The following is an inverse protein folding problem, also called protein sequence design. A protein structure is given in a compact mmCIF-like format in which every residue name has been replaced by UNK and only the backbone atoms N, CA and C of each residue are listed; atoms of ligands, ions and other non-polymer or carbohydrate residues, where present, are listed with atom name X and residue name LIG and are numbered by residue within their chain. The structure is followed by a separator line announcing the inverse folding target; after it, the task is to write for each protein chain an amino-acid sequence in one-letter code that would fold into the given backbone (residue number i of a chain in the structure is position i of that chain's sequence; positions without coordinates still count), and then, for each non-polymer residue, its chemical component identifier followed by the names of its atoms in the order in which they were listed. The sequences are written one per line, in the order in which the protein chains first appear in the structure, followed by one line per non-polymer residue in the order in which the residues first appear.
data_IF_662586870557
#
_entry.id   IF_662586870557
#
_cell.length_a   1.000
_cell.length_b   1.000
_cell.length_c   1.000
_cell.angle_alpha   90.00
_cell.angle_beta   90.00
_cell.angle_gamma   90.00
#
_symmetry.space_group_name_H-M   'P 1'
#
loop_
_entity.id
_entity.type
_entity.pdbx_description
1 polymer ?
#
# COMPACT_ATOMS: atom_id res chain seq x y z
N UNK A 1 -36.30 -1.04 -4.46
CA UNK A 1 -35.39 -0.05 -4.66
C UNK A 1 -36.99 0.93 -3.65
N UNK A 2 -36.33 2.16 -2.61
CA UNK A 2 -37.44 2.88 -2.17
C UNK A 2 -36.50 4.05 -1.98
N UNK A 3 -37.18 5.12 -2.10
CA UNK A 3 -36.99 6.60 -1.43
C UNK A 3 -37.66 6.95 -0.45
N UNK A 4 -36.87 7.56 0.47
CA UNK A 4 -37.68 7.70 1.57
C UNK A 4 -37.94 9.63 1.51
N UNK A 5 -39.17 9.63 2.62
CA UNK A 5 -39.59 11.26 2.08
C UNK A 5 -38.35 12.41 2.92
N UNK A 6 -37.56 11.30 3.60
CA UNK A 6 -36.44 12.49 3.96
C UNK A 6 -35.01 12.40 2.64
N UNK A 7 -35.36 12.18 1.60
CA UNK A 7 -34.39 11.79 0.04
C UNK A 7 -33.18 11.28 0.59
N UNK A 8 -33.63 9.38 1.56
CA UNK A 8 -32.51 9.08 0.91
C UNK A 8 -32.99 7.58 0.24
N UNK A 9 -31.94 7.44 -0.60
CA UNK A 9 -32.26 6.45 -1.85
C UNK A 9 -31.60 4.99 -1.24
N UNK A 10 -32.60 3.89 -1.00
CA UNK A 10 -32.51 2.41 -0.44
C UNK A 10 -32.53 1.76 -1.93
N UNK A 11 -31.22 0.71 -2.31
CA UNK A 11 -31.27 -0.02 -3.30
C UNK A 11 -30.90 -1.40 -2.14
N UNK A 12 -32.31 -2.77 -2.50
CA UNK A 12 -32.40 -3.48 -1.77
C UNK A 12 -32.14 -3.26 -0.17
N UNK A 13 -33.02 -2.35 0.08
CA UNK A 13 -33.35 -2.15 1.23
C UNK A 13 -34.24 -0.96 1.60
N UNK A 14 -35.76 -1.11 2.76
CA UNK A 14 -36.64 -0.19 2.64
C UNK A 14 -36.51 0.97 3.75
N UNK A 15 -34.93 0.92 4.49
CA UNK A 15 -34.91 1.46 5.70
C UNK A 15 -33.09 2.53 5.19
N UNK A 16 -33.18 2.75 4.57
CA UNK A 16 -31.55 3.46 3.91
C UNK A 16 -31.57 4.43 5.67
N UNK A 17 -30.09 4.02 5.83
CA UNK A 17 -29.13 4.76 7.06
C UNK A 17 -28.45 5.77 6.28
N UNK A 18 -28.72 6.53 5.19
CA UNK A 18 -27.68 7.36 4.83
C UNK A 18 -28.32 7.85 3.56
N UNK A 19 -27.98 8.74 2.36
CA UNK A 19 -28.61 9.48 1.71
C UNK A 19 -28.80 8.55 0.60
N UNK A 20 -27.71 7.62 -0.26
CA UNK A 20 -27.56 6.64 -1.09
C UNK A 20 -27.30 5.43 -0.16
N UNK A 21 -27.60 4.46 0.29
CA UNK A 21 -27.82 3.18 1.10
C UNK A 21 -28.13 2.06 0.19
N UNK A 22 -26.91 1.37 -0.51
CA UNK A 22 -27.09 0.01 -1.75
C UNK A 22 -26.71 -1.05 -0.53
N UNK A 23 -27.74 -2.26 -0.45
CA UNK A 23 -28.07 -3.08 0.19
C UNK A 23 -27.86 -4.64 -0.61
N UNK A 24 -28.14 -4.61 -1.66
CA UNK A 24 -28.19 -5.65 -2.87
C UNK A 24 -26.97 -4.92 -3.58
N UNK A 25 -26.35 -6.74 -3.66
CA UNK A 25 -25.28 -6.68 -4.56
C UNK A 25 -25.37 -7.53 -5.66
N UNK A 26 -25.12 -7.22 -7.03
CA UNK A 26 -25.57 -7.77 -8.11
C UNK A 26 -23.95 -8.68 -8.30
N UNK A 27 -24.07 -9.81 -8.36
CA UNK A 27 -22.48 -10.76 -9.48
C UNK A 27 -22.74 -10.34 -9.84
N UNK A 28 -21.06 -9.44 -10.26
CA UNK A 28 -20.72 -9.61 -11.27
C UNK A 28 -19.65 -10.50 -11.40
N UNK A 29 -19.40 -11.01 -12.50
CA UNK A 29 -18.22 -12.01 -12.99
C UNK A 29 -16.98 -10.90 -12.98
N UNK A 30 -16.19 -10.58 -12.49
CA UNK A 30 -14.83 -10.19 -13.14
C UNK A 30 -13.75 -11.05 -13.27
N UNK A 31 -12.95 -11.06 -14.17
CA UNK A 31 -11.81 -11.88 -14.51
C UNK A 31 -12.43 -13.24 -15.25
N UNK A 32 -13.50 -13.50 -16.07
CA UNK A 32 -14.04 -14.73 -16.68
C UNK A 32 -12.91 -15.62 -17.05
N UNK A 33 -11.65 -15.13 -17.65
CA UNK A 33 -10.48 -15.54 -18.16
C UNK A 33 -9.35 -16.18 -17.39
N UNK A 34 -9.07 -15.27 -16.28
CA UNK A 34 -8.05 -15.23 -14.90
C UNK A 34 -8.27 -15.12 -14.19
N UNK A 35 -7.01 -15.01 -13.47
CA UNK A 35 -6.85 -14.35 -11.85
C UNK A 35 -6.97 -13.50 -11.53
N UNK A 36 -7.87 -13.12 -10.56
CA UNK A 36 -7.86 -11.57 -9.81
C UNK A 36 -7.84 -11.17 -8.80
N UNK A 37 -8.17 -9.40 -8.15
CA UNK A 37 -8.56 -9.23 -7.08
C UNK A 37 -9.62 -8.46 -7.24
N UNK A 38 -10.36 -8.85 -6.28
CA UNK A 38 -11.44 -7.66 -6.20
C UNK A 38 -11.31 -7.12 -4.05
N UNK A 39 -12.14 -5.74 -4.42
CA UNK A 39 -12.12 -4.88 -2.88
C UNK A 39 -13.22 -5.93 -2.66
N UNK A 40 -13.26 -6.53 -1.32
CA UNK A 40 -14.50 -6.41 -0.54
C UNK A 40 -14.57 -6.02 0.74
N UNK A 41 -15.55 -5.22 0.87
CA UNK A 41 -16.08 -4.28 2.33
C UNK A 41 -16.98 -5.67 2.89
N UNK A 42 -16.95 -6.54 3.54
CA UNK A 42 -17.85 -6.12 4.81
C UNK A 42 -16.36 -6.63 5.87
N UNK A 43 -15.66 -7.44 5.72
CA UNK A 43 -14.75 -7.80 6.76
C UNK A 43 -12.91 -7.35 7.06
N UNK A 44 -12.70 -6.69 5.77
CA UNK A 44 -11.47 -6.35 5.89
C UNK A 44 -10.21 -7.19 5.49
N UNK A 45 -9.64 -6.87 4.61
CA UNK A 45 -8.70 -7.94 3.60
C UNK A 45 -8.58 -8.23 2.86
N UNK A 46 -7.66 -7.99 1.52
CA UNK A 46 -7.37 -9.10 0.24
C UNK A 46 -7.36 -10.51 0.38
N UNK A 47 -7.85 -11.07 -0.44
CA UNK A 47 -7.98 -12.93 -0.78
C UNK A 47 -7.19 -12.81 -2.43
N UNK A 48 -5.79 -13.12 -2.53
CA UNK A 48 -5.56 -13.80 -3.23
C UNK A 48 -6.29 -14.94 -4.13
N UNK A 49 -6.92 -15.10 -4.82
CA UNK A 49 -7.20 -16.47 -5.16
C UNK A 49 -6.53 -16.74 -6.96
N UNK A 50 -6.28 -17.55 -7.33
CA UNK A 50 -5.69 -17.90 -8.80
C UNK A 50 -7.18 -18.79 -9.30
N UNK A 51 -8.14 -17.88 -9.81
CA UNK A 51 -9.16 -18.43 -10.67
C UNK A 51 -9.85 -17.39 -11.30
N UNK A 52 -10.82 -17.06 -11.80
CA UNK A 52 -11.99 -15.92 -12.52
C UNK A 52 -13.03 -15.92 -11.22
N UNK A 53 -12.81 -14.68 -10.93
CA UNK A 53 -13.95 -14.57 -9.69
C UNK A 53 -15.65 -14.02 -10.10
N UNK A 54 -16.34 -15.32 -10.58
CA UNK A 54 -17.49 -14.97 -10.40
C UNK A 54 -18.36 -14.76 -8.86
N UNK A 55 -19.42 -14.16 -9.09
CA UNK A 55 -19.91 -13.85 -7.85
C UNK A 55 -19.40 -12.31 -6.71
N UNK A 56 -18.76 -11.76 -7.60
CA UNK A 56 -18.56 -10.17 -6.91
C UNK A 56 -20.02 -9.37 -6.36
N UNK A 57 -19.75 -9.35 -5.38
CA UNK A 57 -20.34 -8.77 -5.08
C UNK A 57 -20.20 -6.91 -4.88
N UNK A 58 -20.77 -6.18 -5.84
CA UNK A 58 -20.56 -4.74 -6.60
C UNK A 58 -21.76 -3.88 -6.11
N UNK A 59 -21.46 -2.85 -4.97
CA UNK A 59 -22.88 -2.05 -4.90
C UNK A 59 -22.73 -0.53 -5.53
N UNK A 60 -21.37 -0.36 -5.92
CA UNK A 60 -21.09 1.21 -7.08
C UNK A 60 -19.93 0.64 -8.25
N UNK A 61 -20.44 0.87 -9.46
CA UNK A 61 -19.43 0.96 -10.15
C UNK A 61 -19.36 2.22 -10.81
N UNK A 62 -18.19 2.99 -11.04
CA UNK A 62 -18.12 3.91 -11.50
C UNK A 62 -17.08 4.04 -12.62
N UNK A 63 -17.37 4.26 -14.16
CA UNK A 63 -16.50 4.58 -15.03
C UNK A 63 -15.60 5.89 -15.26
N UNK A 64 -15.38 6.79 -14.14
CA UNK A 64 -15.26 7.72 -14.19
C UNK A 64 -15.20 8.65 -12.95
N UNK A 65 -14.54 9.65 -12.44
CA UNK A 65 -14.19 9.98 -11.01
C UNK A 65 -15.19 10.58 -10.47
N UNK A 66 -15.02 9.81 -8.72
CA UNK A 66 -15.49 9.84 -7.78
C UNK A 66 -15.40 11.28 -6.92
N UNK A 67 -16.37 12.24 -7.08
CA UNK A 67 -15.81 13.49 -5.77
C UNK A 67 -16.54 12.94 -5.12
N UNK A 68 -15.78 13.00 -3.71
CA UNK A 68 -15.96 12.91 -2.28
C UNK A 68 -15.91 14.26 -1.58
N UNK A 69 -16.48 14.37 -0.62
CA UNK A 69 -15.97 15.90 0.47
C UNK A 69 -15.63 15.47 2.00
N UNK A 70 -16.43 13.75 2.14
CA UNK A 70 -15.52 12.90 3.23
C UNK A 70 -14.85 12.11 2.68
N UNK A 71 -14.22 11.17 3.60
CA UNK A 71 -13.09 10.18 3.13
C UNK A 71 -13.89 8.93 2.62
N UNK A 72 -12.98 8.06 1.94
CA UNK A 72 -13.15 6.15 2.55
C UNK A 72 -12.72 6.01 3.49
N UNK A 73 -14.07 4.92 4.05
CA UNK A 73 -13.74 4.04 5.45
C UNK A 73 -13.16 2.74 5.10
N UNK A 74 -12.35 1.65 5.39
CA UNK A 74 -11.71 1.05 5.27
C UNK A 74 -11.65 0.02 6.48
N UNK A 75 -13.09 -0.80 7.07
CA UNK A 75 -13.19 -1.35 8.52
C UNK A 75 -11.84 -2.44 8.41
N UNK A 76 -10.94 -2.26 9.88
CA UNK A 76 -10.04 -3.17 10.25
C UNK A 76 -10.40 -4.16 11.29
N UNK A 77 -11.20 -3.79 11.44
CA UNK A 77 -11.56 -4.71 13.30
C UNK A 77 -10.56 -6.31 13.08
N UNK A 78 -9.90 -6.57 14.43
CA UNK A 78 -8.97 -7.94 14.21
C UNK A 78 -10.30 -9.15 14.54
N UNK A 79 -11.36 -9.00 15.05
CA UNK A 79 -12.67 -10.40 15.41
C UNK A 79 -12.99 -10.28 14.09
N UNK A 80 -12.27 -10.04 12.77
CA UNK A 80 -13.22 -9.93 11.24
C UNK A 80 -12.50 -10.46 10.81
N UNK A 81 -10.85 -10.80 11.23
CA UNK A 81 -9.60 -11.17 10.13
C UNK A 81 -9.53 -12.66 11.01
N UNK A 82 -8.79 -13.31 10.23
CA UNK A 82 -9.10 -14.80 10.34
C UNK A 82 -6.76 -15.37 10.91
N UNK A 83 -6.18 -14.22 10.07
CA UNK A 83 -4.79 -14.27 10.25
C UNK A 83 -3.98 -13.22 10.29
N UNK A 84 -3.28 -13.24 11.01
CA UNK A 84 -2.27 -11.93 11.16
C UNK A 84 -0.62 -12.65 11.53
N UNK A 85 0.21 -11.97 10.14
CA UNK A 85 1.67 -12.05 10.39
C UNK A 85 2.36 -11.03 10.65
N UNK A 86 3.78 -11.09 10.34
CA UNK A 86 4.86 -10.20 10.30
C UNK A 86 5.40 -10.23 8.86
N UNK A 87 5.18 -9.09 7.88
CA UNK A 87 6.01 -8.70 7.05
C UNK A 87 7.26 -8.56 7.43
N UNK A 88 8.27 -9.26 6.00
CA UNK A 88 9.64 -8.97 6.22
C UNK A 88 10.15 -7.63 5.94
N UNK A 89 10.25 -6.94 7.06
CA UNK A 89 11.06 -5.64 7.43
C UNK A 89 12.75 -5.07 6.31
N UNK A 90 12.97 -6.64 6.33
CA UNK A 90 14.48 -6.16 5.81
C UNK A 90 13.77 -6.18 4.14
N UNK A 91 13.79 -6.99 3.40
CA UNK A 91 12.99 -6.53 2.07
C UNK A 91 12.15 -5.86 1.47
N UNK A 92 11.10 -5.21 2.16
CA UNK A 92 10.49 -3.87 2.57
C UNK A 92 11.62 -2.77 2.56
N UNK A 93 12.16 -2.79 3.35
CA UNK A 93 13.35 -1.65 3.28
C UNK A 93 13.85 -1.69 2.23
N UNK A 94 14.60 -2.59 1.75
CA UNK A 94 15.66 -2.34 0.39
C UNK A 94 14.87 -2.48 -0.54
N UNK A 95 13.37 -3.01 -0.72
CA UNK A 95 12.58 -2.29 -1.93
C UNK A 95 11.97 -0.82 -1.91
N UNK A 96 11.95 -0.47 -0.67
CA UNK A 96 11.71 1.47 -0.17
C UNK A 96 12.53 2.11 -0.81
N UNK A 97 13.88 2.10 -0.31
CA UNK A 97 15.31 2.49 -0.60
C UNK A 97 15.07 2.83 -2.14
N UNK A 98 15.39 1.52 -2.46
CA UNK A 98 15.14 1.52 -4.46
C UNK A 98 14.39 2.14 -5.29
N UNK A 99 13.03 1.96 -4.86
CA UNK A 99 11.50 2.25 -5.58
C UNK A 99 11.44 4.31 -5.51
N UNK A 100 11.45 4.65 -6.85
CA UNK A 100 11.59 5.89 -6.99
C UNK A 100 10.26 6.38 -7.80
N UNK A 101 9.83 7.23 -7.06
CA UNK A 101 8.57 7.92 -7.39
C UNK A 101 8.75 9.00 -8.91
N UNK A 102 8.35 8.42 -9.90
CA UNK A 102 8.27 9.28 -11.17
C UNK A 102 7.15 10.04 -11.61
N UNK A 103 8.05 11.25 -12.74
CA UNK A 103 6.97 12.25 -13.42
C UNK A 103 6.19 10.97 -14.69
N UNK A 104 4.84 10.56 -15.30
CA UNK A 104 4.55 10.12 -16.35
C UNK A 104 3.28 10.95 -16.71
N UNK A 105 2.82 10.27 -18.38
CA UNK A 105 1.52 10.36 -18.73
C UNK A 105 0.83 9.36 -18.85
N UNK A 106 -0.07 8.89 -19.50
CA UNK A 106 -0.37 7.78 -20.01
C UNK A 106 -0.07 7.87 -22.28
N UNK A 107 0.23 6.79 -22.33
CA UNK A 107 0.13 6.91 -24.08
C UNK A 107 -0.52 7.70 -24.45
N UNK A 108 -1.93 7.33 -24.23
CA UNK A 108 -2.82 8.12 -24.90
C UNK A 108 -2.87 9.39 -24.61
N UNK A 109 -2.17 10.08 -24.20
CA UNK A 109 -2.28 11.63 -23.45
C UNK A 109 -1.24 12.07 -24.23
N UNK A 110 -1.66 13.59 -25.11
CA UNK A 110 -0.38 14.25 -25.90
C UNK A 110 0.20 15.28 -24.90
N UNK A 111 1.42 15.52 -25.55
CA UNK A 111 2.51 16.40 -24.77
C UNK A 111 1.96 17.50 -23.62
N UNK A 112 0.68 17.95 -24.28
CA UNK A 112 -0.16 19.18 -23.64
C UNK A 112 -0.65 19.12 -22.21
N UNK A 113 -0.75 17.73 -21.77
CA UNK A 113 -1.53 17.44 -20.51
C UNK A 113 -0.23 17.34 -19.57
N UNK A 114 -0.28 18.07 -18.35
CA UNK A 114 0.62 17.56 -17.49
C UNK A 114 1.21 16.43 -16.88
N UNK A 115 2.24 16.75 -16.38
CA UNK A 115 2.81 15.47 -15.81
C UNK A 115 2.27 14.90 -14.49
N UNK A 116 1.77 13.66 -14.28
CA UNK A 116 1.42 12.89 -13.13
C UNK A 116 2.91 12.48 -12.11
N UNK A 117 2.30 12.43 -10.75
CA UNK A 117 3.51 11.97 -10.09
C UNK A 117 2.88 10.24 -10.04
N UNK A 118 3.87 9.55 -9.75
CA UNK A 118 3.58 8.22 -9.49
C UNK A 118 4.56 7.23 -9.00
N UNK A 119 4.42 5.91 -9.02
CA UNK A 119 5.02 5.10 -9.08
C UNK A 119 5.03 3.92 -10.79
N UNK A 120 6.18 3.07 -10.90
CA UNK A 120 5.59 2.00 -11.99
C UNK A 120 5.56 1.02 -11.29
N UNK A 121 4.50 0.30 -11.85
CA UNK A 121 3.94 -1.02 -11.05
C UNK A 121 5.58 -1.87 -10.60
N UNK A 122 5.56 -2.35 -12.13
CA UNK A 122 6.60 -2.74 -12.53
C UNK A 122 7.97 -3.09 -11.38
N UNK A 123 8.42 -1.78 -11.55
CA UNK A 123 9.76 -1.34 -10.17
C UNK A 123 9.17 -1.68 -9.34
N UNK A 124 7.78 -1.51 -8.94
CA UNK A 124 7.57 -2.37 -7.39
C UNK A 124 7.63 -3.58 -7.25
N UNK A 125 7.41 -4.37 -8.20
CA UNK A 125 7.36 -6.10 -8.71
C UNK A 125 8.71 -6.10 -8.57
N UNK A 126 9.45 -5.86 -9.26
CA UNK A 126 10.95 -6.16 -8.90
C UNK A 126 11.74 -6.09 -7.75
N UNK A 127 11.45 -4.94 -7.13
CA UNK A 127 11.61 -4.74 -5.91
C UNK A 127 11.38 -5.18 -4.93
N UNK A 128 10.36 -6.29 -4.93
CA UNK A 128 9.96 -6.95 -3.91
C UNK A 128 8.77 -6.45 -2.71
N UNK A 129 8.27 -5.11 -3.45
CA UNK A 129 7.32 -4.39 -3.33
C UNK A 129 5.74 -4.80 -3.85
N UNK A 130 5.58 -6.26 -4.67
CA UNK A 130 4.39 -7.15 -5.33
C UNK A 130 2.82 -6.93 -4.10
N UNK A 131 3.25 -6.51 -2.98
CA UNK A 131 2.06 -6.57 -2.07
C UNK A 131 1.13 -5.39 -1.83
N UNK A 132 1.62 -4.59 -2.77
CA UNK A 132 1.35 -2.80 -2.93
C UNK A 132 0.36 -2.72 -4.30
N UNK A 133 0.31 -3.88 -5.13
CA UNK A 133 -0.12 -4.25 -6.36
C UNK A 133 -1.50 -4.65 -6.95
N UNK A 134 -2.26 -4.32 -7.08
CA UNK A 134 -3.87 -4.94 -7.78
C UNK A 134 -3.29 -5.59 -8.97
N UNK A 135 -3.72 -6.39 -9.71
CA UNK A 135 -3.86 -6.68 -10.77
C UNK A 135 -5.00 -7.19 -11.53
N UNK A 136 -4.94 -6.41 -12.78
CA UNK A 136 -6.70 -6.40 -13.60
C UNK A 136 -6.65 -6.66 -14.63
N UNK A 137 -7.71 -7.78 -15.33
CA UNK A 137 -7.64 -7.60 -16.32
C UNK A 137 -7.93 -6.81 -17.29
N UNK A 138 -7.00 -6.66 -18.22
CA UNK A 138 -6.87 -5.63 -19.35
C UNK A 138 -6.36 -6.44 -20.87
N UNK A 139 -7.22 -6.80 -21.62
CA UNK A 139 -6.66 -7.62 -23.03
C UNK A 139 -6.26 -6.83 -23.84
N UNK A 140 -6.06 -5.62 -23.54
CA UNK A 140 -5.86 -4.96 -25.12
C UNK A 140 -3.73 -4.37 -24.98
N UNK A 141 -3.80 -4.75 -23.53
CA UNK A 141 -2.30 -4.60 -22.98
C UNK A 141 -1.12 -5.70 -23.77
N UNK A 142 -0.44 -5.44 -24.46
CA UNK A 142 0.82 -6.21 -24.79
C UNK A 142 1.91 -6.13 -24.02
N UNK A 143 2.29 -7.31 -24.01
CA UNK A 143 3.58 -7.70 -22.90
C UNK A 143 4.72 -6.93 -23.24
N UNK A 144 5.37 -5.76 -23.01
CA UNK A 144 6.40 -5.05 -23.38
C UNK A 144 7.71 -5.38 -22.25
N UNK A 145 7.82 -6.12 -21.72
CA UNK A 145 8.70 -6.50 -20.45
C UNK A 145 8.05 -7.71 -19.97
N UNK A 146 8.95 -9.28 -20.83
CA UNK A 146 8.64 -10.60 -20.14
C UNK A 146 9.09 -10.93 -18.89
N UNK A 147 9.93 -10.39 -18.46
CA UNK A 147 10.25 -10.79 -16.65
C UNK A 147 9.19 -10.04 -15.71
N UNK A 148 8.47 -9.52 -16.40
CA UNK A 148 7.14 -8.65 -15.00
C UNK A 148 5.78 -9.00 -15.68
N UNK A 149 5.92 -8.41 -17.02
CA UNK A 149 4.35 -7.99 -17.31
C UNK A 149 4.13 -9.50 -17.48
N UNK A 150 2.26 -9.26 -17.08
CA UNK A 150 1.60 -10.51 -17.30
C UNK A 150 0.28 -10.38 -18.47
N UNK A 151 0.60 -10.96 -19.18
CA UNK A 151 -0.16 -11.13 -20.95
C UNK A 151 -1.86 -10.30 -20.13
N UNK A 152 -2.76 -9.61 -20.69
CA UNK A 152 -4.03 -9.56 -20.69
C UNK A 152 -3.88 -8.90 -19.20
N UNK A 153 -2.93 -8.32 -18.40
CA UNK A 153 -2.88 -7.64 -17.21
C UNK A 153 -2.73 -6.69 -17.39
N UNK A 154 -3.48 -5.61 -16.57
CA UNK A 154 -2.64 -4.68 -16.49
C UNK A 154 -2.10 -4.08 -14.40
N UNK A 155 -1.70 -3.46 -14.14
CA UNK A 155 -1.00 -2.95 -13.02
C UNK A 155 -1.47 -2.01 -12.27
N UNK A 156 -2.16 -2.34 -10.86
CA UNK A 156 -2.76 -0.64 -10.01
C UNK A 156 -2.11 -0.62 -9.18
N UNK A 157 -0.89 0.56 -8.63
CA UNK A 157 -0.45 0.58 -7.80
C UNK A 157 -1.41 1.31 -6.46
N UNK A 158 -1.58 0.44 -5.01
CA UNK A 158 -2.52 0.62 -3.82
C UNK A 158 -1.52 1.31 -3.51
N UNK A 159 -2.03 3.05 -3.70
CA UNK A 159 -1.27 3.89 -2.86
C UNK A 159 -1.53 3.87 -1.00
N UNK A 160 -3.08 3.61 -0.61
CA UNK A 160 -3.13 2.95 0.67
C UNK A 160 -2.48 2.47 1.52
N UNK A 161 -1.61 0.74 0.92
CA UNK A 161 -0.90 0.19 1.51
C UNK A 161 0.43 0.80 1.54
N UNK A 162 0.97 1.52 0.45
CA UNK A 162 2.10 2.16 0.51
C UNK A 162 2.40 2.69 1.68
N UNK A 163 1.50 3.51 2.67
CA UNK A 163 1.49 3.63 3.81
C UNK A 163 2.33 2.90 5.00
N UNK A 164 1.50 1.48 4.78
CA UNK A 164 2.13 0.61 5.77
C UNK A 164 3.63 0.03 5.73
N UNK A 165 3.81 0.12 4.43
CA UNK A 165 5.28 -0.40 3.80
C UNK A 165 6.39 0.80 4.45
N UNK A 166 5.54 2.29 4.38
CA UNK A 166 6.75 3.52 4.74
C UNK A 166 6.75 3.34 6.56
N UNK A 167 5.69 2.93 7.13
CA UNK A 167 5.83 2.54 8.24
C UNK A 167 6.52 1.60 8.74
N UNK A 168 6.93 0.66 7.78
CA UNK A 168 7.77 -0.47 8.33
C UNK A 168 8.92 0.29 7.81
N UNK A 169 9.23 1.02 6.98
CA UNK A 169 10.50 1.59 6.57
C UNK A 169 11.13 2.82 7.73
N UNK A 170 9.98 3.17 8.50
CA UNK A 170 10.24 3.98 9.35
C UNK A 170 10.76 3.21 10.74
N UNK A 171 10.04 2.16 10.78
CA UNK A 171 10.50 1.87 11.99
C UNK A 171 11.83 0.82 12.07
N UNK A 172 12.32 0.64 10.89
CA UNK A 172 13.38 -0.50 10.97
C UNK A 172 14.59 1.08 11.19
N UNK A 173 14.44 2.20 10.48
CA UNK A 173 15.66 3.15 10.30
C UNK A 173 15.64 3.63 11.24
N UNK A 174 14.52 3.50 12.44
CA UNK A 174 14.74 4.45 13.74
C UNK A 174 15.49 2.98 14.77
N UNK A 175 15.14 1.85 14.05
CA UNK A 175 16.51 0.79 14.99
C UNK A 175 17.34 0.80 14.84
N UNK A 176 18.04 1.50 13.23
CA UNK A 176 19.33 0.90 13.04
C UNK A 176 19.87 2.37 13.97
N UNK A 177 19.63 3.77 13.28
CA UNK A 177 19.64 4.70 14.27
C UNK A 177 19.73 4.38 15.44
N UNK A 178 18.62 4.29 16.46
CA UNK A 178 19.10 3.80 17.85
C UNK A 178 20.46 2.88 18.41
N UNK A 179 20.53 1.84 17.47
CA UNK A 179 21.58 1.36 17.83
C UNK A 179 22.85 1.62 17.51
N UNK A 180 23.08 2.70 16.09
CA UNK A 180 24.34 3.43 15.92
C UNK A 180 24.64 4.83 17.14
N UNK A 181 23.57 5.37 17.45
CA UNK A 181 23.66 6.08 18.45
C UNK A 181 24.37 5.23 19.90
N UNK A 182 23.70 4.05 20.24
CA UNK A 182 24.42 3.67 21.59
C UNK A 182 25.79 3.24 21.34
N UNK A 183 26.56 2.60 19.99
CA UNK A 183 27.49 2.17 19.68
C UNK A 183 27.96 3.67 19.94
N UNK A 184 27.99 5.11 19.27
CA UNK A 184 28.82 6.14 19.57
C UNK A 184 29.11 6.13 20.79
N UNK A 185 27.77 6.55 21.53
CA UNK A 185 28.17 7.18 22.88
C UNK A 185 28.74 6.16 23.57
N UNK A 186 29.03 4.58 23.69
CA UNK A 186 30.01 3.82 24.30
C UNK A 186 31.24 4.24 23.86
N UNK A 187 31.50 4.57 22.73
CA UNK A 187 33.08 5.43 22.26
C UNK A 187 33.82 5.94 22.99
N UNK A 188 32.32 7.14 23.14
CA UNK A 188 32.64 8.61 23.69
C UNK A 188 32.87 8.20 25.12
N UNK A 189 32.21 7.91 25.35
CA UNK A 189 32.31 7.09 27.39
C UNK A 189 33.87 6.13 27.69
N UNK A 190 34.27 5.52 26.68
CA UNK A 190 35.29 5.00 26.61
C UNK A 190 36.86 6.33 26.30
N UNK A 191 36.42 6.99 25.55
CA UNK A 191 37.35 8.10 25.48
C UNK A 191 37.53 8.84 26.50
N UNK A 192 36.74 9.39 26.91
CA UNK A 192 36.69 9.97 28.22
C UNK A 192 37.50 9.53 29.43
N UNK A 193 36.91 8.01 29.81
CA UNK A 193 37.82 7.42 30.58
C UNK A 193 39.00 7.38 29.99
N UNK A 194 39.73 7.31 29.21
CA UNK A 194 41.14 7.04 28.45
C UNK A 194 41.68 8.54 29.20
N UNK A 195 41.15 9.53 28.55
CA UNK A 195 41.30 11.03 28.81
C UNK A 195 41.64 10.84 30.09
N UNK A 196 40.84 11.04 30.73
CA UNK A 196 40.86 10.87 32.52
C UNK A 196 41.88 10.17 32.96
N UNK A 197 42.12 8.90 32.33
CA UNK A 197 43.51 8.40 33.55
C UNK A 197 44.67 9.03 32.35
N UNK A 198 44.75 9.59 31.36
CA UNK A 198 45.88 10.10 30.45
C UNK A 198 46.90 11.50 31.43
N UNK A 199 45.47 12.38 31.99
CA UNK A 199 44.90 13.17 32.61
C UNK A 199 45.88 13.14 34.11
N UNK A 200 45.15 11.69 34.82
CA UNK A 200 45.86 11.55 35.76
C UNK A 200 47.37 11.43 36.18
N UNK A 201 47.60 10.87 34.68
CA UNK A 201 49.20 10.17 34.90
C UNK A 201 50.22 11.68 34.44
N UNK A 202 49.79 12.70 33.75
CA UNK A 202 50.52 13.37 33.43
C UNK A 202 50.46 14.60 35.22
N UNK A 203 49.55 14.71 35.66
CA UNK A 203 49.15 15.23 36.77
C UNK A 203 50.78 14.77 37.88
N UNK A 204 50.64 13.21 37.61
CA UNK A 204 51.76 12.42 38.84
C UNK A 204 53.28 12.67 38.34
N UNK A 205 53.26 13.32 36.79
CA UNK A 205 55.02 12.91 36.42
C UNK A 205 55.27 14.56 37.07
N UNK A 206 54.48 15.34 36.82
CA UNK A 206 54.71 17.33 37.35
C UNK A 206 55.01 17.45 38.79
N UNK A 207 54.60 16.47 39.50
CA UNK A 207 54.79 16.66 40.98
C UNK A 207 56.12 15.38 41.41
#
# INVERSE_FOLDING_TARGET
MCLTSTNRLGVGTTNPSCGLHVTTNVNTTLDASGSGISYFLRTGGLVTTLGPISGVAMAIQASGAIVASGGFYATSDARRKNFFDTLDRTKIMAGLLVATPKLYRFKSQAETVPLMVGYSAQELIKNSMGGVISYIPNDSLVVEDPTVDILATEFNVDYSRMSCYIHIGLIELNSKLTTQLAAANAKITDHETRLKKLEAKLLTNLI
#
